data_IF_198989042230
#
_entry.id   IF_198989042230
#
_cell.length_a   1.000
_cell.length_b   1.000
_cell.length_c   1.000
_cell.angle_alpha   90.00
_cell.angle_beta   90.00
_cell.angle_gamma   90.00
#
_symmetry.space_group_name_H-M   'P 1'
#
loop_
_entity.id
_entity.type
_entity.pdbx_description
1 polymer ?
#
# COMPACT_ATOMS: atom_id res chain seq x y z
N UNK A 1 -15.55 20.06 -18.20
CA UNK A 1 -15.18 20.01 -17.03
C UNK A 1 -13.93 19.59 -16.66
N UNK A 2 -13.83 18.28 -16.36
CA UNK A 2 -13.16 17.12 -15.48
C UNK A 2 -11.93 16.45 -16.08
N UNK A 3 -12.28 16.93 -17.97
CA UNK A 3 -11.01 16.07 -18.66
C UNK A 3 -10.04 16.58 -19.09
N UNK A 4 -10.15 17.98 -18.88
CA UNK A 4 -8.84 18.92 -19.19
C UNK A 4 -8.16 19.17 -18.23
N UNK A 5 -8.46 19.14 -16.99
CA UNK A 5 -7.52 19.22 -15.57
C UNK A 5 -6.62 17.72 -14.93
N UNK A 6 -7.37 16.59 -15.74
CA UNK A 6 -6.60 15.68 -15.83
C UNK A 6 -5.68 15.27 -16.45
N UNK A 7 -5.92 15.50 -17.67
CA UNK A 7 -5.05 15.44 -18.70
C UNK A 7 -3.87 16.67 -18.65
N UNK A 8 -4.25 17.73 -18.30
CA UNK A 8 -2.90 18.30 -17.74
C UNK A 8 -2.48 17.79 -16.42
N UNK A 9 -3.07 17.18 -15.71
CA UNK A 9 -1.73 16.86 -14.40
C UNK A 9 -1.30 15.06 -14.78
N UNK A 10 -1.62 14.39 -16.11
CA UNK A 10 -0.90 13.38 -16.22
C UNK A 10 -0.03 13.74 -17.04
N UNK A 11 -0.01 15.37 -17.92
CA UNK A 11 1.02 15.25 -18.81
C UNK A 11 2.57 15.77 -17.82
N UNK A 12 2.12 16.64 -16.58
CA UNK A 12 2.86 17.17 -16.01
C UNK A 12 3.78 16.19 -15.29
N UNK A 13 3.19 14.75 -14.96
CA UNK A 13 3.51 13.86 -14.51
C UNK A 13 4.97 13.07 -15.46
N UNK A 14 3.83 12.94 -16.48
CA UNK A 14 5.02 12.28 -17.73
C UNK A 14 6.28 13.14 -17.75
N UNK A 15 6.05 14.34 -17.67
CA UNK A 15 7.25 15.65 -18.05
C UNK A 15 8.35 15.26 -16.99
N UNK A 16 7.58 14.69 -15.78
CA UNK A 16 8.35 15.08 -13.70
C UNK A 16 9.47 13.22 -14.65
N UNK A 17 8.68 12.28 -15.12
CA UNK A 17 9.14 11.08 -15.00
C UNK A 17 10.15 11.18 -16.61
N UNK A 18 9.81 11.52 -17.37
CA UNK A 18 11.15 11.62 -18.48
C UNK A 18 11.90 12.93 -17.63
N UNK A 19 11.59 13.98 -17.23
CA UNK A 19 12.97 14.29 -16.75
C UNK A 19 13.90 13.90 -15.47
N UNK A 20 13.06 12.82 -14.47
CA UNK A 20 13.77 11.83 -13.52
C UNK A 20 14.48 11.09 -14.30
N UNK A 21 13.79 10.30 -15.47
CA UNK A 21 14.98 9.22 -16.46
C UNK A 21 16.00 10.04 -17.74
N UNK A 22 15.89 11.02 -17.68
CA UNK A 22 17.10 11.86 -18.24
C UNK A 22 17.97 12.04 -17.18
N UNK A 23 17.78 12.62 -15.94
CA UNK A 23 18.67 13.01 -14.81
C UNK A 23 19.63 11.56 -14.20
N UNK A 24 18.54 10.36 -14.12
CA UNK A 24 19.31 9.28 -13.66
C UNK A 24 20.34 8.60 -14.94
N UNK A 25 20.38 8.79 -16.14
CA UNK A 25 21.10 8.21 -17.41
C UNK A 25 20.94 6.45 -17.58
N UNK A 26 22.10 6.28 -17.48
CA UNK A 26 22.13 4.72 -17.38
C UNK A 26 22.49 4.00 -15.72
N UNK A 27 22.30 5.20 -14.83
CA UNK A 27 22.65 5.01 -13.41
C UNK A 27 21.34 4.28 -12.86
N UNK A 28 21.79 3.44 -11.90
CA UNK A 28 20.35 3.06 -11.01
C UNK A 28 20.57 3.54 -9.46
N UNK A 29 19.83 3.72 -9.09
CA UNK A 29 19.52 4.34 -7.69
C UNK A 29 19.64 3.23 -6.94
N UNK A 30 20.22 3.43 -5.68
CA UNK A 30 20.58 2.25 -4.69
C UNK A 30 19.01 1.92 -3.91
N UNK A 31 18.59 0.64 -3.56
CA UNK A 31 17.49 0.64 -2.46
C UNK A 31 18.06 -0.55 -1.54
N UNK A 32 17.55 -0.66 -0.51
CA UNK A 32 17.64 -0.95 0.60
C UNK A 32 16.73 -2.23 0.85
N UNK A 33 16.90 -3.77 1.43
CA UNK A 33 16.22 -4.92 2.12
C UNK A 33 16.31 -4.95 3.57
N UNK A 34 15.64 -6.00 4.09
CA UNK A 34 16.08 -6.23 5.56
C UNK A 34 17.06 -6.17 5.79
N UNK A 35 17.81 -7.45 4.79
CA UNK A 35 19.54 -7.10 5.02
C UNK A 35 20.57 -6.26 5.47
N UNK A 36 19.85 -5.03 4.62
CA UNK A 36 21.41 -4.14 4.77
C UNK A 36 21.00 -3.21 5.87
N UNK A 37 21.88 -2.77 6.38
CA UNK A 37 22.35 -2.13 8.13
C UNK A 37 21.33 -0.98 7.89
N UNK A 38 21.20 -0.48 7.52
CA UNK A 38 20.65 0.85 7.39
C UNK A 38 19.17 1.10 6.70
N UNK A 39 18.20 0.00 6.62
CA UNK A 39 17.28 -0.24 6.29
C UNK A 39 16.14 0.07 7.30
N UNK A 40 16.29 -0.46 8.50
CA UNK A 40 15.75 0.05 9.39
C UNK A 40 15.40 1.60 9.58
N UNK A 41 16.63 2.40 9.66
CA UNK A 41 17.22 3.53 9.70
C UNK A 41 16.04 4.30 8.53
N UNK A 42 16.31 3.93 7.64
CA UNK A 42 15.84 4.67 6.42
C UNK A 42 14.27 4.55 6.16
N UNK A 43 13.66 3.35 6.85
CA UNK A 43 12.56 3.36 6.81
C UNK A 43 11.77 3.89 7.65
N UNK A 44 12.31 3.78 8.80
CA UNK A 44 11.86 4.56 10.12
C UNK A 44 11.72 6.31 9.60
N UNK A 45 12.81 7.02 8.73
CA UNK A 45 12.61 8.44 8.94
C UNK A 45 12.23 8.79 7.38
N UNK A 46 11.82 7.55 6.25
CA UNK A 46 11.23 8.37 5.02
C UNK A 46 10.54 7.29 4.41
N UNK A 47 9.69 6.47 5.29
CA UNK A 47 8.94 5.73 4.86
C UNK A 47 7.98 5.23 5.88
N UNK A 48 7.58 5.60 7.18
CA UNK A 48 7.12 5.68 8.29
C UNK A 48 5.66 5.64 8.40
N UNK A 49 5.15 6.16 7.58
CA UNK A 49 3.52 5.52 7.13
C UNK A 49 3.70 4.06 6.52
N UNK A 50 4.70 3.40 6.52
CA UNK A 50 4.54 1.81 5.96
C UNK A 50 4.38 1.09 7.21
N UNK A 51 3.28 0.10 7.69
CA UNK A 51 3.87 -0.77 8.60
C UNK A 51 3.78 -1.97 8.29
N UNK A 52 4.99 -2.66 8.57
CA UNK A 52 4.57 -4.21 8.39
C UNK A 52 4.46 -5.38 9.41
N UNK A 53 2.86 -6.13 9.26
CA UNK A 53 2.82 -7.35 10.72
C UNK A 53 3.55 -8.47 9.54
N UNK A 54 4.12 -9.54 10.93
CA UNK A 54 4.28 -10.71 9.89
C UNK A 54 3.11 -11.71 10.30
N UNK A 55 2.71 -12.79 9.82
CA UNK A 55 2.34 -13.70 9.42
C UNK A 55 1.89 -14.21 10.88
N UNK A 56 2.26 -14.44 11.83
CA UNK A 56 2.16 -14.77 13.28
C UNK A 56 1.38 -13.80 13.97
N UNK A 57 1.04 -12.69 13.74
CA UNK A 57 0.15 -11.35 14.40
C UNK A 57 -0.94 -12.18 13.93
N UNK A 58 -1.53 -12.67 12.79
CA UNK A 58 -2.99 -12.75 12.56
C UNK A 58 -3.46 -14.17 13.04
N UNK A 59 -4.50 -14.57 13.30
CA UNK A 59 -5.16 -15.81 13.58
C UNK A 59 -4.78 -16.61 12.79
N UNK A 60 -4.79 -17.85 13.19
CA UNK A 60 -4.30 -19.09 12.46
C UNK A 60 -5.49 -19.64 11.25
N UNK A 61 -6.97 -19.52 12.39
CA UNK A 61 -8.11 -19.66 11.66
C UNK A 61 -8.41 -19.02 10.49
N UNK A 62 -7.76 -17.87 10.59
CA UNK A 62 -8.43 -16.26 9.84
C UNK A 62 -7.07 -16.74 8.56
N UNK A 63 -6.21 -17.18 9.06
CA UNK A 63 -5.23 -17.21 7.48
C UNK A 63 -6.19 -18.29 6.55
N UNK A 64 -6.10 -19.81 7.34
CA UNK A 64 -6.40 -20.53 6.98
C UNK A 64 -8.23 -20.41 5.97
N UNK A 65 -9.16 -20.06 6.27
CA UNK A 65 -10.01 -19.39 5.67
C UNK A 65 -10.26 -18.41 4.77
N UNK A 66 -8.89 -17.36 4.92
CA UNK A 66 -8.74 -16.75 3.70
C UNK A 66 -8.01 -17.11 2.60
N UNK A 67 -6.46 -17.94 2.90
CA UNK A 67 -6.21 -18.94 1.96
C UNK A 67 -7.16 -19.89 0.67
N UNK A 68 -8.00 -20.90 1.77
CA UNK A 68 -9.05 -21.43 0.83
C UNK A 68 -9.86 -20.64 0.41
N UNK A 69 -10.31 -19.61 0.52
CA UNK A 69 -11.34 -18.52 -0.15
C UNK A 69 -10.78 -18.05 -1.73
N UNK A 70 -8.96 -17.53 -1.72
CA UNK A 70 -8.35 -17.01 -2.45
C UNK A 70 -8.52 -18.67 -3.71
N UNK A 71 -7.95 -19.98 -3.46
CA UNK A 71 -7.91 -21.26 -3.85
C UNK A 71 -9.26 -21.59 -4.50
N UNK A 72 -10.13 -21.21 -3.87
CA UNK A 72 -11.44 -21.56 -4.29
C UNK A 72 -12.24 -20.63 -4.99
N UNK A 73 -11.82 -19.22 -5.03
CA UNK A 73 -12.26 -17.84 -6.28
C UNK A 73 -11.44 -18.49 -7.44
N UNK A 74 -9.97 -18.90 -7.55
CA UNK A 74 -9.46 -19.20 -8.59
C UNK A 74 -9.83 -20.83 -8.99
N UNK A 75 -10.30 -21.37 -8.55
CA UNK A 75 -11.09 -22.84 -9.06
C UNK A 75 -11.85 -22.65 -9.94
N UNK A 76 -12.90 -21.62 -8.77
CA UNK A 76 -14.34 -20.84 -9.93
C UNK A 76 -14.30 -20.03 -11.03
N UNK A 77 -12.66 -19.79 -11.51
CA UNK A 77 -12.20 -19.02 -12.46
C UNK A 77 -12.92 -17.44 -12.13
N UNK A 78 -12.86 -16.69 -11.08
CA UNK A 78 -13.05 -15.66 -10.72
C UNK A 78 -12.18 -14.83 -10.76
N UNK A 79 -11.18 -14.76 -11.16
CA UNK A 79 -10.17 -13.87 -11.73
C UNK A 79 -9.86 -13.64 -12.96
N UNK A 80 -9.91 -12.13 -13.69
CA UNK A 80 -9.96 -11.98 -14.74
C UNK A 80 -8.67 -10.72 -15.28
N UNK A 81 -8.03 -10.88 -16.20
CA UNK A 81 -6.96 -9.91 -16.85
C UNK A 81 -7.93 -8.93 -16.84
N UNK A 82 -7.73 -7.79 -16.53
CA UNK A 82 -8.29 -6.57 -16.76
C UNK A 82 -7.89 -5.58 -18.39
N UNK A 83 -9.03 -5.38 -19.31
CA UNK A 83 -8.11 -4.61 -20.49
C UNK A 83 -8.38 -3.29 -19.70
N UNK A 84 -7.32 -2.57 -19.91
CA UNK A 84 -7.06 -1.45 -19.06
C UNK A 84 -6.70 -0.40 -20.66
N UNK A 85 -6.69 1.14 -20.44
CA UNK A 85 -6.60 2.12 -21.25
C UNK A 85 -5.26 2.70 -20.59
N UNK A 86 -4.20 2.83 -21.34
CA UNK A 86 -2.78 3.60 -20.91
C UNK A 86 -2.80 4.22 -22.04
N UNK A 87 -2.76 5.89 -21.86
CA UNK A 87 -1.94 6.85 -22.90
C UNK A 87 -2.97 6.15 -24.46
N UNK A 88 -4.12 5.80 -24.46
CA UNK A 88 -4.81 5.66 -26.05
C UNK A 88 -4.96 4.44 -25.97
N UNK A 89 -3.63 3.63 -25.43
CA UNK A 89 -3.90 2.15 -25.98
C UNK A 89 -3.96 1.16 -24.52
N UNK A 90 -4.51 0.17 -25.54
CA UNK A 90 -5.20 -0.99 -24.64
C UNK A 90 -3.88 -1.95 -24.04
N UNK A 91 -4.53 -2.23 -22.82
CA UNK A 91 -3.37 -3.57 -22.30
C UNK A 91 -4.24 -3.95 -21.30
N UNK A 92 -3.18 -5.95 -21.31
CA UNK A 92 -4.13 -6.56 -20.62
C UNK A 92 -2.72 -6.49 -18.97
N UNK A 93 -3.89 -6.76 -18.33
CA UNK A 93 -2.89 -6.44 -16.67
C UNK A 93 -2.12 -7.74 -17.22
N UNK A 94 -0.89 -7.48 -16.14
CA UNK A 94 -0.31 -8.89 -15.92
C UNK A 94 -1.23 -10.36 -15.04
N UNK A 95 -1.38 -9.32 -13.85
CA UNK A 95 -1.88 -9.40 -12.85
C UNK A 95 -3.74 -9.85 -13.44
N UNK A 96 -4.31 -11.26 -12.68
CA UNK A 96 -5.36 -11.09 -12.95
C UNK A 96 -6.45 -10.76 -11.19
N UNK A 97 -7.70 -9.91 -11.82
CA UNK A 97 -8.22 -9.46 -10.52
C UNK A 97 -9.76 -10.37 -10.07
N UNK A 98 -10.01 -9.84 -9.17
CA UNK A 98 -11.49 -9.48 -8.54
C UNK A 98 -11.86 -8.67 -7.85
N UNK A 99 -12.43 -7.56 -7.48
CA UNK A 99 -13.35 -6.46 -7.27
C UNK A 99 -14.67 -7.63 -6.02
N UNK A 100 -14.28 -7.06 -4.88
CA UNK A 100 -15.43 -7.89 -3.74
C UNK A 100 -15.31 -6.77 -2.37
N UNK A 101 -16.59 -6.25 -2.04
CA UNK A 101 -17.00 -5.56 -1.39
C UNK A 101 -18.58 -5.78 -1.24
N UNK A 102 -18.62 -4.17 -0.62
CA UNK A 102 -20.37 -3.41 -0.18
C UNK A 102 -21.44 -4.14 -1.99
N UNK A 103 -21.99 -3.89 -1.38
CA UNK A 103 -23.13 -4.26 -2.09
C UNK A 103 -23.32 -3.05 -3.07
N UNK A 104 -23.16 -3.06 -4.68
CA UNK A 104 -23.46 -2.04 -5.25
C UNK A 104 -22.42 -1.31 -5.51
N UNK A 105 -21.17 -1.27 -4.62
CA UNK A 105 -20.41 -0.39 -4.59
C UNK A 105 -18.98 -0.65 -6.06
N UNK A 106 -18.35 0.50 -6.74
CA UNK A 106 -17.28 0.21 -7.67
C UNK A 106 -16.13 1.05 -7.51
N UNK A 107 -15.20 0.28 -7.87
CA UNK A 107 -13.74 0.66 -7.99
C UNK A 107 -13.46 1.16 -9.29
N UNK A 108 -12.85 2.31 -9.80
CA UNK A 108 -12.29 3.16 -10.84
C UNK A 108 -10.69 3.06 -10.70
N UNK A 109 -10.27 2.18 -11.97
CA UNK A 109 -8.63 2.89 -11.96
C UNK A 109 -8.40 1.92 -13.70
N UNK A 110 -7.49 2.69 -13.59
CA UNK A 110 -6.87 3.22 -15.25
C UNK A 110 -7.82 3.34 -16.33
N UNK A 111 -9.13 4.17 -16.20
CA UNK A 111 -10.26 4.05 -16.95
C UNK A 111 -11.07 3.12 -16.90
N UNK A 112 -10.85 1.86 -16.19
CA UNK A 112 -11.42 1.05 -16.00
C UNK A 112 -12.60 0.73 -14.86
N UNK A 113 -13.68 0.74 -15.06
CA UNK A 113 -14.65 0.53 -13.29
C UNK A 113 -14.66 -0.91 -13.29
N UNK A 114 -14.66 -1.29 -12.47
CA UNK A 114 -14.71 -2.46 -11.61
C UNK A 114 -15.76 -2.28 -10.67
N UNK A 115 -16.56 -3.44 -10.84
CA UNK A 115 -17.96 -4.05 -9.99
C UNK A 115 -17.77 -4.93 -8.75
N UNK A 116 -18.34 -4.64 -8.03
CA UNK A 116 -17.81 -5.69 -6.42
C UNK A 116 -18.75 -6.57 -6.97
N UNK A 117 -18.28 -7.89 -6.79
CA UNK A 117 -18.87 -9.36 -6.21
C UNK A 117 -19.39 -9.10 -4.92
N UNK A 118 -20.37 -9.09 -4.55
CA UNK A 118 -20.84 -8.82 -3.05
C UNK A 118 -20.37 -9.70 -1.85
N UNK A 119 -19.91 -8.98 -0.83
CA UNK A 119 -19.76 -9.70 0.13
C UNK A 119 -21.19 -9.86 0.73
N UNK A 120 -21.41 -10.73 2.00
CA UNK A 120 -22.76 -11.17 2.55
C UNK A 120 -22.95 -9.61 3.48
N UNK A 121 -23.29 -8.77 3.53
CA UNK A 121 -23.77 -7.51 4.35
C UNK A 121 -25.30 -7.87 4.94
N UNK A 122 -25.14 -7.33 5.80
CA UNK A 122 -26.27 -7.18 6.95
C UNK A 122 -27.67 -6.50 5.70
N UNK A 123 -28.60 -6.68 5.89
CA UNK A 123 -29.81 -5.97 5.40
C UNK A 123 -29.80 -6.20 3.67
N UNK A 124 -28.72 -7.29 2.97
CA UNK A 124 -28.68 -7.96 1.39
C UNK A 124 -29.08 -9.18 1.46
N UNK A 125 -30.21 -9.37 0.50
CA UNK A 125 -30.29 -10.79 -0.05
C UNK A 125 -29.60 -10.96 -1.04
N UNK A 126 -28.07 -11.73 -0.98
CA UNK A 126 -27.48 -11.74 -2.12
C UNK A 126 -27.35 -13.24 -2.66
N UNK A 127 -27.44 -13.58 -3.63
CA UNK A 127 -27.41 -15.05 -4.42
C UNK A 127 -26.07 -15.18 -5.15
N UNK A 128 -25.21 -15.95 -4.85
CA UNK A 128 -24.50 -16.61 -5.82
C UNK A 128 -24.42 -17.71 -6.06
N UNK A 129 -23.69 -17.46 -7.29
CA UNK A 129 -23.55 -18.74 -8.43
C UNK A 129 -23.54 -20.08 -7.49
N UNK A 130 -22.64 -20.09 -6.79
CA UNK A 130 -22.22 -21.30 -5.52
C UNK A 130 -22.04 -21.20 -4.14
N UNK A 131 -22.55 -21.86 -3.30
CA UNK A 131 -22.42 -21.66 -1.93
C UNK A 131 -20.86 -21.79 -1.57
N UNK A 132 -19.71 -22.09 -2.17
CA UNK A 132 -18.29 -21.82 -1.67
C UNK A 132 -18.02 -20.42 -2.63
N UNK A 133 -18.08 -19.60 -3.30
CA UNK A 133 -18.39 -18.14 -3.58
C UNK A 133 -18.70 -17.66 -2.70
N UNK A 134 -20.64 -17.82 -2.17
CA UNK A 134 -20.40 -16.93 -0.85
C UNK A 134 -19.48 -17.01 0.28
N UNK A 135 -19.04 -18.67 1.07
CA UNK A 135 -18.04 -18.71 1.88
C UNK A 135 -16.28 -17.84 1.71
N UNK A 136 -16.36 -18.01 0.30
CA UNK A 136 -15.04 -16.63 0.44
C UNK A 136 -14.99 -15.05 0.39
N UNK A 137 -16.14 -15.13 -0.05
CA UNK A 137 -16.48 -13.56 -0.13
C UNK A 137 -16.71 -13.36 1.74
N UNK A 138 -17.42 -14.43 1.98
CA UNK A 138 -17.66 -13.93 3.82
C UNK A 138 -16.11 -14.02 4.22
N UNK A 139 -15.52 -15.23 4.08
CA UNK A 139 -14.13 -14.92 4.43
C UNK A 139 -13.27 -13.78 4.44
N UNK A 140 -13.15 -13.55 3.21
CA UNK A 140 -12.63 -11.99 2.92
C UNK A 140 -13.40 -10.23 3.68
N UNK A 141 -14.67 -10.76 4.13
CA UNK A 141 -15.19 -9.54 4.50
C UNK A 141 -14.86 -9.23 5.98
N UNK A 142 -14.31 -11.41 6.46
CA UNK A 142 -14.13 -11.19 7.96
C UNK A 142 -12.56 -10.99 7.93
N UNK A 143 -11.75 -10.72 6.89
CA UNK A 143 -10.27 -9.95 7.05
C UNK A 143 -10.77 -8.46 7.26
N UNK A 144 -11.22 -8.45 6.12
CA UNK A 144 -11.70 -6.52 5.95
C UNK A 144 -11.82 -6.02 7.11
N UNK A 145 -12.62 -6.84 8.03
CA UNK A 145 -12.75 -6.66 9.84
C UNK A 145 -11.74 -6.24 10.27
N UNK A 146 -10.81 -7.72 10.43
CA UNK A 146 -9.33 -7.55 11.11
C UNK A 146 -8.52 -6.92 10.75
N UNK A 147 -8.11 -6.44 9.17
CA UNK A 147 -7.40 -5.19 8.63
C UNK A 147 -8.21 -3.88 9.06
N UNK A 148 -9.39 -3.70 9.14
CA UNK A 148 -9.77 -2.58 9.80
C UNK A 148 -9.53 -2.09 11.03
N UNK A 149 -9.54 -3.49 12.08
CA UNK A 149 -8.58 -3.14 13.07
C UNK A 149 -7.40 -2.94 13.50
N UNK A 150 -6.55 -3.10 12.86
CA UNK A 150 -5.32 -3.42 12.62
C UNK A 150 -4.83 -1.71 11.89
N UNK A 151 -5.97 -1.30 11.18
CA UNK A 151 -5.05 -0.09 11.10
C UNK A 151 -5.71 1.08 11.69
N UNK A 152 -6.42 1.22 12.66
CA UNK A 152 -7.09 2.19 13.45
C UNK A 152 -5.88 1.63 14.37
N UNK A 153 -5.43 0.28 14.88
CA UNK A 153 -4.22 0.24 15.79
C UNK A 153 -3.15 1.03 15.71
N UNK A 154 -3.06 0.84 14.16
CA UNK A 154 -1.66 1.61 14.14
C UNK A 154 -1.73 3.23 13.95
N UNK A 155 -2.82 3.54 13.05
CA UNK A 155 -3.32 4.89 13.47
C UNK A 155 -3.08 5.66 14.48
N UNK A 156 -3.64 4.85 15.58
CA UNK A 156 -3.64 5.66 17.37
C UNK A 156 -2.21 5.17 17.56
N UNK A 157 -1.64 4.45 17.34
CA UNK A 157 0.15 3.94 18.00
C UNK A 157 0.64 5.00 17.33
N UNK A 158 0.86 5.86 16.04
CA UNK A 158 1.77 6.92 15.11
C UNK A 158 1.24 8.33 16.19
N UNK A 159 -0.35 8.84 15.87
CA UNK A 159 -0.69 9.59 17.06
C UNK A 159 -0.28 9.92 18.21
N UNK A 160 -0.05 8.64 18.83
CA UNK A 160 0.81 8.80 20.20
C UNK A 160 2.45 9.27 19.92
N UNK A 161 2.95 8.22 19.28
CA UNK A 161 4.78 8.81 18.94
C UNK A 161 4.88 10.06 18.44
N UNK A 162 3.76 10.56 17.52
CA UNK A 162 3.87 12.03 17.62
C UNK A 162 3.50 12.91 18.50
N UNK A 163 2.54 12.76 19.41
CA UNK A 163 2.02 13.59 20.35
C UNK A 163 3.52 13.25 21.28
N UNK A 164 4.16 12.49 21.59
CA UNK A 164 5.47 12.51 22.82
C UNK A 164 6.33 12.98 22.00
N UNK A 165 6.99 13.09 20.22
CA UNK A 165 8.36 14.00 20.14
C UNK A 165 8.03 15.31 20.14
N UNK A 166 6.69 15.71 19.74
CA UNK A 166 6.12 16.76 20.48
C UNK A 166 6.60 17.61 21.69
N UNK A 167 5.93 16.44 22.44
CA UNK A 167 6.26 17.25 23.68
C UNK A 167 7.94 17.18 24.43
N UNK A 168 8.37 16.10 23.99
CA UNK A 168 9.87 16.14 24.43
C UNK A 168 10.73 17.12 23.78
N UNK A 169 10.19 17.67 22.39
CA UNK A 169 10.86 18.87 21.85
C UNK A 169 10.49 19.73 22.93
N UNK A 170 9.32 19.96 22.72
CA UNK A 170 8.69 21.54 23.70
C UNK A 170 9.46 21.02 25.36
N UNK A 171 9.73 19.99 25.47
CA UNK A 171 10.28 20.46 27.18
C UNK A 171 11.92 20.86 27.08
N UNK A 172 13.06 20.56 26.10
CA UNK A 172 14.20 20.60 25.77
C UNK A 172 14.45 22.83 25.67
N UNK A 173 12.95 23.06 25.22
CA UNK A 173 13.17 24.67 24.74
C UNK A 173 12.70 25.28 25.96
N UNK A 174 12.34 24.77 27.26
CA UNK A 174 12.00 25.38 28.49
C UNK A 174 12.92 25.31 29.52
N UNK A 175 14.22 25.02 29.49
CA UNK A 175 15.16 25.13 30.36
C UNK A 175 16.36 26.11 30.03
N UNK A 176 16.04 27.66 29.26
CA UNK A 176 16.63 28.45 28.76
C UNK A 176 15.74 29.51 29.16
N UNK A 177 15.46 30.22 30.10
CA UNK A 177 15.74 31.67 30.51
C UNK A 177 14.78 32.50 31.72
N UNK A 178 15.93 32.80 32.85
CA UNK A 178 15.15 33.55 33.58
C UNK A 178 15.42 35.08 33.76
N UNK A 179 15.30 35.75 33.00
CA UNK A 179 14.97 37.31 33.68
C UNK A 179 16.04 38.21 32.57
N UNK A 180 16.14 39.25 31.83
CA UNK A 180 15.42 40.54 32.67
C UNK A 180 15.39 41.52 31.53
N UNK A 181 14.07 42.49 31.67
CA UNK A 181 13.96 43.69 31.41
C UNK A 181 13.44 44.02 29.55
N UNK A 182 12.31 44.92 29.23
CA UNK A 182 12.01 46.17 28.68
C UNK A 182 11.66 45.95 27.34
N UNK A 183 10.46 46.75 27.56
CA UNK A 183 9.60 47.34 26.17
C UNK A 183 9.86 47.77 24.79
N UNK A 184 8.86 47.17 24.36
CA UNK A 184 8.27 48.40 23.17
C UNK A 184 7.59 47.80 22.04
N UNK A 185 6.67 48.61 21.79
CA UNK A 185 5.41 47.92 20.50
C UNK A 185 5.79 47.80 19.31
N UNK A 186 5.17 46.78 18.63
CA UNK A 186 5.36 47.00 17.22
C UNK A 186 4.52 45.57 16.68
N UNK A 187 3.96 45.77 16.08
CA UNK A 187 2.71 45.15 14.98
C UNK A 187 3.95 44.39 14.14
N UNK A 188 3.46 42.88 14.21
CA UNK A 188 3.13 42.34 12.51
C UNK A 188 3.17 40.71 12.59
N UNK A 189 2.32 40.36 11.78
CA UNK A 189 1.78 39.20 11.30
C UNK A 189 1.43 37.77 12.09
N UNK A 190 0.01 37.28 12.42
CA UNK A 190 -0.25 36.02 12.69
C UNK A 190 0.22 34.95 11.86
N UNK A 191 1.51 34.24 11.41
CA UNK A 191 1.31 32.71 10.85
C UNK A 191 0.89 32.06 11.61
N UNK A 192 -0.10 31.32 10.83
CA UNK A 192 -1.11 29.49 11.48
C UNK A 192 0.48 28.78 11.46
N UNK A 193 0.78 28.96 12.53
CA UNK A 193 1.61 27.41 12.74
C UNK A 193 0.26 26.39 13.09
N UNK A 194 0.53 25.72 12.25
CA UNK A 194 -0.74 24.37 12.43
C UNK A 194 -0.67 23.52 13.92
N UNK A 195 -1.34 24.20 14.81
CA UNK A 195 -1.56 23.56 16.07
C UNK A 195 -2.50 22.13 15.17
N UNK A 196 -1.77 20.98 15.65
CA UNK A 196 -2.05 19.59 15.55
C UNK A 196 -3.06 19.41 16.64
N UNK A 197 -4.32 19.32 16.35
CA UNK A 197 -5.75 19.11 16.69
C UNK A 197 -5.44 17.14 16.34
N UNK A 198 -5.74 17.25 17.88
CA UNK A 198 -6.19 15.17 18.03
C UNK A 198 -6.78 15.05 17.01
N UNK A 199 -6.52 13.91 16.31
CA UNK A 199 -7.48 13.36 14.98
C UNK A 199 -9.02 12.86 15.63
N UNK A 200 -9.67 13.32 15.81
CA UNK A 200 -11.29 13.29 15.88
C UNK A 200 -11.52 12.18 15.59
N UNK A 201 -11.89 11.14 16.56
CA UNK A 201 -12.77 9.58 15.85
C UNK A 201 -13.58 9.48 14.48
N UNK A 202 -14.52 10.58 14.51
CA UNK A 202 -14.56 10.45 13.09
C UNK A 202 -13.33 10.48 12.07
N UNK A 203 -12.53 11.40 11.87
CA UNK A 203 -11.64 11.22 10.99
C UNK A 203 -11.11 9.98 10.62
N UNK A 204 -10.60 8.90 11.99
CA UNK A 204 -10.08 7.89 11.88
C UNK A 204 -10.43 6.63 11.70
N UNK A 205 -11.92 6.96 11.67
CA UNK A 205 -12.87 6.18 11.34
C UNK A 205 -13.10 6.24 9.78
N UNK A 206 -13.51 7.31 9.18
CA UNK A 206 -13.39 7.92 8.14
C UNK A 206 -12.09 6.90 7.19
N UNK A 207 -10.74 7.42 7.34
CA UNK A 207 -9.72 6.95 6.94
C UNK A 207 -9.83 5.28 6.98
N UNK A 208 -9.93 4.63 7.79
CA UNK A 208 -10.38 2.78 7.73
C UNK A 208 -11.48 2.12 7.51
N UNK A 209 -12.65 3.09 7.28
CA UNK A 209 -13.26 2.05 6.81
C UNK A 209 -13.76 1.64 5.23
N UNK A 210 -13.10 0.26 5.17
CA UNK A 210 -12.76 -0.42 3.98
C UNK A 210 -13.65 -0.80 3.38
N UNK A 211 -14.44 -0.38 2.51
CA UNK A 211 -16.04 -1.06 1.87
C UNK A 211 -15.64 -2.17 0.17
N UNK A 212 -14.03 -2.49 0.15
CA UNK A 212 -13.86 -3.03 -1.08
C UNK A 212 -12.45 -3.42 -0.71
N UNK A 213 -12.48 -4.43 -1.47
CA UNK A 213 -10.75 -4.75 -1.94
C UNK A 213 -10.54 -5.44 -2.99
N UNK A 214 -9.82 -5.40 -3.73
CA UNK A 214 -9.14 -5.63 -5.00
C UNK A 214 -8.34 -6.70 -5.04
N UNK A 215 -8.61 -8.03 -5.22
CA UNK A 215 -8.00 -9.09 -4.90
C UNK A 215 -6.94 -9.43 -6.40
N UNK A 216 -5.49 -9.64 -6.22
CA UNK A 216 -4.76 -10.03 -7.07
C UNK A 216 -4.20 -11.28 -7.68
N UNK A 217 -4.13 -12.05 -8.50
CA UNK A 217 -3.50 -13.41 -8.91
C UNK A 217 -2.74 -13.37 -9.94
N UNK A 218 -1.69 -13.97 -9.68
CA UNK A 218 -0.72 -13.87 -10.78
C UNK A 218 0.18 -15.11 -10.93
N UNK A 219 0.69 -16.37 -11.55
CA UNK A 219 1.38 -16.88 -11.98
C UNK A 219 2.46 -17.04 -12.14
N UNK A 220 3.89 -16.41 -11.69
CA UNK A 220 4.92 -16.24 -12.42
C UNK A 220 5.67 -17.41 -13.43
N UNK A 221 4.82 -18.16 -13.85
CA UNK A 221 5.83 -19.36 -14.45
C UNK A 221 4.38 -19.39 -15.71
N UNK A 222 3.71 -18.97 -15.28
CA UNK A 222 2.01 -18.50 -16.90
C UNK A 222 2.65 -17.52 -17.16
N UNK A 223 3.34 -16.45 -16.71
CA UNK A 223 3.24 -14.83 -17.28
C UNK A 223 4.58 -14.99 -17.80
N UNK A 224 3.94 -14.61 -19.73
CA UNK A 224 5.21 -14.46 -20.45
C UNK A 224 6.08 -13.01 -20.45
N UNK A 225 5.65 -12.65 -19.83
CA UNK A 225 6.51 -11.11 -19.79
C UNK A 225 5.95 -10.51 -18.88
N UNK A 226 7.18 -10.27 -17.53
CA UNK A 226 7.08 -9.17 -16.89
C UNK A 226 8.21 -7.83 -17.22
N UNK A 227 7.86 -6.74 -16.85
CA UNK A 227 8.51 -5.17 -17.13
C UNK A 227 9.88 -5.75 -15.80
N UNK A 228 10.88 -4.90 -16.30
CA UNK A 228 12.02 -4.85 -15.37
C UNK A 228 11.99 -3.31 -14.51
N UNK A 229 12.12 -3.19 -13.35
CA UNK A 229 11.88 -2.31 -12.51
C UNK A 229 13.02 -1.47 -13.08
N UNK A 230 12.66 0.53 -13.29
CA UNK A 230 13.52 0.91 -14.52
C UNK A 230 14.34 2.05 -13.44
N UNK A 231 14.40 1.84 -12.10
CA UNK A 231 15.42 2.67 -11.45
C UNK A 231 15.97 2.29 -10.51
N UNK A 232 16.22 1.56 -9.73
CA UNK A 232 16.70 0.84 -8.59
C UNK A 232 16.99 -0.90 -8.81
N UNK A 233 16.90 -1.43 -9.85
CA UNK A 233 17.04 -2.51 -10.29
C UNK A 233 16.41 -3.79 -9.59
N UNK A 234 15.16 -3.36 -8.94
CA UNK A 234 14.53 -4.43 -8.39
C UNK A 234 14.17 -6.16 -9.04
N UNK A 235 14.04 -5.62 -10.31
CA UNK A 235 13.83 -6.95 -10.94
C UNK A 235 12.34 -6.81 -11.71
N UNK A 236 11.79 -7.87 -11.86
CA UNK A 236 10.76 -7.80 -12.99
C UNK A 236 9.55 -7.28 -11.68
N UNK A 237 8.69 -6.59 -12.45
CA UNK A 237 7.56 -6.12 -11.34
C UNK A 237 6.20 -6.87 -11.85
N UNK A 238 5.07 -7.25 -10.86
CA UNK A 238 4.30 -7.99 -11.26
C UNK A 238 2.97 -6.89 -11.54
N UNK A 239 3.35 -5.22 -10.68
CA UNK A 239 2.84 -4.37 -11.18
C UNK A 239 3.68 -2.89 -11.01
N UNK A 240 4.02 -2.15 -12.11
CA UNK A 240 4.80 -1.41 -11.95
C UNK A 240 4.29 -0.52 -11.21
N UNK A 241 5.76 0.92 -10.96
CA UNK A 241 5.33 1.76 -9.81
C UNK A 241 3.95 2.81 -9.78
N UNK A 242 3.13 3.16 -9.38
CA UNK A 242 1.96 3.91 -9.53
C UNK A 242 1.80 4.38 -7.72
N UNK A 243 0.29 5.20 -7.82
CA UNK A 243 -0.44 4.95 -6.79
C UNK A 243 -1.45 4.72 -7.14
N UNK A 244 -2.77 4.54 -5.75
CA UNK A 244 -3.88 4.01 -5.81
C UNK A 244 -4.96 5.09 -6.53
N UNK A 245 -5.40 4.85 -7.27
CA UNK A 245 -6.60 6.22 -7.67
C UNK A 245 -8.32 5.65 -6.89
N UNK A 246 -8.54 6.81 -7.23
CA UNK A 246 -10.13 7.12 -6.41
C UNK A 246 -10.04 6.30 -4.94
N UNK A 247 -8.78 6.73 -4.40
CA UNK A 247 -9.07 6.44 -2.90
C UNK A 247 -9.50 7.62 -2.07
N UNK A 248 -10.39 7.56 -0.68
CA UNK A 248 -11.06 8.91 -0.52
C UNK A 248 -9.54 9.32 0.33
N UNK A 249 -9.22 10.85 0.49
CA UNK A 249 -7.80 11.37 0.79
C UNK A 249 -7.83 11.02 2.46
N UNK A 250 -6.26 10.96 2.41
CA UNK A 250 -5.70 9.86 3.65
C UNK A 250 -6.21 9.02 3.85
N UNK A 251 -6.99 8.01 3.55
CA UNK A 251 -7.47 6.86 3.40
C UNK A 251 -6.46 6.00 3.65
N UNK A 252 -6.41 4.75 4.65
CA UNK A 252 -5.29 4.22 4.73
C UNK A 252 -5.79 2.78 3.61
N UNK A 253 -4.28 1.74 3.26
CA UNK A 253 -4.87 1.02 2.61
C UNK A 253 -4.26 -0.23 3.59
N UNK A 254 -4.87 -1.73 3.22
CA UNK A 254 -4.07 -2.61 4.14
C UNK A 254 -4.59 -4.12 3.33
N UNK A 255 -3.28 -4.52 2.94
CA UNK A 255 -3.11 -5.55 2.03
C UNK A 255 -2.68 -6.81 3.05
N UNK A 256 -3.26 -8.10 2.74
CA UNK A 256 -2.63 -9.73 3.06
C UNK A 256 -1.97 -9.91 1.77
N UNK A 257 -0.71 -10.65 1.96
CA UNK A 257 -0.46 -11.32 1.13
C UNK A 257 -0.42 -12.74 1.29
N UNK A 258 -0.71 -13.63 0.11
CA UNK A 258 -0.60 -15.31 -0.03
C UNK A 258 0.17 -15.39 -1.30
N UNK A 259 1.26 -15.85 -0.83
CA UNK A 259 2.67 -16.74 -1.57
C UNK A 259 2.34 -18.34 -1.46
N UNK A 260 1.79 -18.64 -2.88
CA UNK A 260 2.54 -20.30 -2.93
C UNK A 260 3.36 -20.55 -2.78
N UNK A 261 3.53 -21.10 -1.83
CA UNK A 261 5.27 -21.73 -1.77
C UNK A 261 4.38 -23.32 -2.41
N UNK A 262 5.85 -23.50 -3.00
CA UNK A 262 5.79 -25.33 -3.62
C UNK A 262 6.96 -25.79 -2.86
N UNK A 263 6.06 -26.69 -1.62
CA UNK A 263 7.22 -27.52 -0.78
C UNK A 263 8.17 -28.84 -1.64
N UNK A 264 7.96 -28.48 -3.03
CA UNK A 264 9.26 -29.10 -3.50
C UNK A 264 10.49 -28.10 -3.68
N UNK A 265 10.84 -26.36 -3.54
CA UNK A 265 11.48 -25.94 -3.45
C UNK A 265 12.02 -25.75 -1.87
N UNK A 266 13.03 -26.91 -1.67
CA UNK A 266 13.86 -26.70 -0.28
C UNK A 266 15.22 -26.05 -0.73
N UNK A 267 15.46 -25.11 0.16
CA UNK A 267 16.64 -24.58 0.21
C UNK A 267 17.69 -24.08 -0.82
N UNK A 268 17.42 -23.68 -1.43
CA UNK A 268 18.31 -22.96 -2.40
C UNK A 268 19.64 -22.45 -1.89
N UNK A 269 20.28 -22.72 -1.12
CA UNK A 269 22.23 -22.03 -0.93
C UNK A 269 22.01 -21.28 -0.04
N UNK A 270 22.52 -20.84 0.86
CA UNK A 270 22.80 -19.43 1.34
C UNK A 270 24.40 -18.87 0.63
N UNK A 271 24.17 -18.54 -0.59
CA UNK A 271 25.25 -17.80 -0.77
C UNK A 271 24.16 -16.30 -0.79
N UNK A 272 25.29 -15.48 -0.07
CA UNK A 272 24.91 -13.61 0.18
C UNK A 272 24.75 -13.21 -1.14
N UNK A 273 22.93 -13.62 -1.10
CA UNK A 273 22.38 -12.46 -2.23
C UNK A 273 22.14 -11.00 -2.23
N UNK A 274 23.24 -10.54 -2.96
CA UNK A 274 23.34 -8.99 -2.93
C UNK A 274 22.10 -8.49 -3.50
N UNK A 275 21.42 -7.98 -2.73
CA UNK A 275 20.22 -7.48 -3.00
C UNK A 275 18.55 -7.78 -2.51
N UNK A 276 17.94 -8.14 -3.22
CA UNK A 276 16.25 -8.87 -3.21
C UNK A 276 16.12 -9.89 -3.39
N UNK A 277 15.94 -11.23 -2.53
CA UNK A 277 15.65 -12.48 -3.08
C UNK A 277 14.59 -12.07 -4.19
N UNK A 278 15.45 -12.83 -5.72
CA UNK A 278 14.45 -13.12 -7.11
C UNK A 278 13.70 -14.07 -6.54
N UNK A 279 13.50 -15.19 -6.03
CA UNK A 279 12.40 -16.15 -6.00
C UNK A 279 11.36 -15.33 -5.00
N UNK A 280 11.27 -14.51 -4.08
CA UNK A 280 10.20 -14.03 -3.17
C UNK A 280 9.44 -13.42 -3.62
N UNK A 281 8.20 -12.97 -3.75
CA UNK A 281 7.26 -11.47 -3.57
C UNK A 281 7.91 -10.23 -2.42
N UNK A 282 7.92 -9.39 -3.07
CA UNK A 282 8.21 -8.12 -2.74
C UNK A 282 7.45 -7.03 -2.74
N UNK A 283 6.79 -6.29 -1.94
CA UNK A 283 7.01 -4.83 -2.31
C UNK A 283 7.87 -3.76 -1.88
N UNK A 284 7.30 -3.27 -3.37
CA UNK A 284 8.72 -1.96 -3.69
C UNK A 284 8.46 -1.05 -3.35
N UNK A 285 9.05 0.37 -2.51
CA UNK A 285 8.46 1.35 -2.18
C UNK A 285 9.38 2.93 -2.83
N UNK A 286 8.76 3.71 -3.34
CA UNK A 286 9.85 5.24 -3.36
C UNK A 286 9.39 5.94 -2.57
N UNK A 287 10.51 7.30 -2.71
CA UNK A 287 9.30 8.38 -2.68
C UNK A 287 9.15 9.29 -4.17
N UNK A 288 8.21 10.05 -4.40
CA UNK A 288 7.79 10.64 -5.55
C UNK A 288 8.40 11.31 -6.33
N UNK A 289 8.71 11.32 -7.15
CA UNK A 289 9.92 12.09 -7.82
C UNK A 289 11.20 12.80 -7.44
N UNK A 290 11.59 11.73 -6.44
CA UNK A 290 12.87 11.50 -5.80
C UNK A 290 14.15 10.64 -6.25
N UNK A 291 14.60 11.25 -6.57
CA UNK A 291 16.57 10.20 -7.46
C UNK A 291 17.20 10.06 -5.94
N UNK A 292 17.44 10.68 -4.81
CA UNK A 292 18.38 10.75 -3.76
C UNK A 292 18.11 9.84 -2.66
N UNK A 293 16.72 9.55 -2.59
CA UNK A 293 16.60 8.28 -1.34
C UNK A 293 16.29 7.37 -1.75
N UNK A 294 17.10 5.96 -1.12
CA UNK A 294 17.00 4.68 -1.62
C UNK A 294 15.10 4.11 -1.73
N UNK A 295 15.71 3.35 -2.62
CA UNK A 295 13.95 2.70 -2.98
C UNK A 295 13.93 1.51 -1.00
N UNK A 296 13.13 1.19 -0.98
CA UNK A 296 12.43 -0.41 -0.58
C UNK A 296 12.16 -1.24 -1.01
N UNK A 297 13.03 -2.49 -0.79
CA UNK A 297 12.59 -4.00 -1.60
C UNK A 297 11.99 -4.70 0.27
N UNK A 298 10.57 -4.61 0.50
CA UNK A 298 10.42 -5.36 1.91
C UNK A 298 10.40 -6.84 1.39
N UNK A 299 10.30 -7.91 1.72
CA UNK A 299 10.09 -9.61 1.31
C UNK A 299 8.84 -9.67 1.81
N UNK A 300 7.76 -10.34 1.17
CA UNK A 300 6.04 -10.86 1.59
C UNK A 300 6.21 -12.40 1.62
N UNK A 301 6.44 -12.92 2.93
CA UNK A 301 5.90 -13.83 3.23
C UNK A 301 4.41 -14.52 3.16
N UNK A 302 4.39 -15.98 3.29
CA UNK A 302 2.74 -16.45 2.81
C UNK A 302 2.27 -15.50 4.58
N UNK A 303 1.16 -14.78 4.15
CA UNK A 303 0.49 -14.45 5.24
C UNK A 303 0.57 -12.94 6.25
N UNK A 304 1.85 -12.78 5.08
CA UNK A 304 2.27 -11.39 5.86
C UNK A 304 1.17 -10.31 5.57
N UNK A 305 1.26 -8.54 6.41
CA UNK A 305 0.26 -7.98 6.07
C UNK A 305 1.00 -6.29 6.22
N UNK A 306 0.90 -5.65 5.21
CA UNK A 306 1.76 -4.42 4.96
C UNK A 306 0.06 -3.36 5.66
N UNK A 307 0.18 -2.00 5.55
CA UNK A 307 -0.43 -1.38 5.81
C UNK A 307 -0.22 -0.04 5.25
N UNK A 308 -0.47 0.87 4.40
CA UNK A 308 -0.08 2.21 4.32
C UNK A 308 -0.95 3.34 4.95
N UNK A 309 -0.67 4.07 5.27
CA UNK A 309 -1.33 5.12 6.39
C UNK A 309 -1.42 6.84 5.94
#
# INVERSE_FOLDING_TARGET
GGTMKRRAGEREKELKKKKLLEELGENRLPYLTPADADFHQLWKTKYSNLIFRKADTVPEELHQVVQESFLTLREHNCFFQDLVRIKGKDFLTPVSRILIGNPGCTYKYLNTRLFTVPWPAEGYDIKYCTPQIHDACKALMRLNDYLHIEAVKALRGQNLFETKEIKATTVIDREQSFATSLTEQGSVSKDQSSVCVPEDERSLKNRTSYNLTLLNYMDPLQMLYLKQEPYFGMGNMAVSWHHDENLVERSTVAVYNYSCEDPAIQESHEEELRGRDPALWHVGLKVAWDIETPGLAVPLHQGDIYLML
#
